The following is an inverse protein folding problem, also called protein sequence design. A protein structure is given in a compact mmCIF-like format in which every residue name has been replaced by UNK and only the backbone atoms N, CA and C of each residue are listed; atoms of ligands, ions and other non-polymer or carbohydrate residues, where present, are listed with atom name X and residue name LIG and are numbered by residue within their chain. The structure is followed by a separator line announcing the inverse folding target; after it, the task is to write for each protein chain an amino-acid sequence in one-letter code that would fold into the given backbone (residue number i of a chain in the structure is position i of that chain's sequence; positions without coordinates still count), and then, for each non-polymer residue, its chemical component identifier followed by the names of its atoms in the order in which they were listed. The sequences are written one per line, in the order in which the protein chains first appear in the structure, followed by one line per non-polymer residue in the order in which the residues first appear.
data_IF_783632504149
#
_entry.id   IF_783632504149
#
_cell.length_a   1.000
_cell.length_b   1.000
_cell.length_c   1.000
_cell.angle_alpha   90.00
_cell.angle_beta   90.00
_cell.angle_gamma   90.00
#
_symmetry.space_group_name_H-M   'P 1'
#
loop_
_entity.id
_entity.type
_entity.pdbx_description
1 polymer ?
#
# COMPACT_ATOMS: atom_id res chain seq x y z
N UNK A 1 -27.53 -10.73 -30.18
CA UNK A 1 -26.85 -9.90 -29.62
C UNK A 1 -25.53 -10.29 -28.75
N UNK A 2 -24.08 -10.65 -29.37
CA UNK A 2 -23.21 -10.74 -28.37
C UNK A 2 -22.70 -9.59 -27.71
N UNK A 3 -23.26 -10.09 -26.01
CA UNK A 3 -22.55 -8.94 -25.36
C UNK A 3 -20.90 -9.58 -25.10
N UNK A 4 -20.40 -9.28 -26.14
CA UNK A 4 -19.07 -9.45 -25.49
C UNK A 4 -18.55 -8.99 -23.96
N UNK A 5 -18.25 -9.82 -23.10
CA UNK A 5 -17.70 -9.35 -21.63
C UNK A 5 -16.96 -8.70 -21.89
N UNK A 6 -16.70 -7.94 -22.17
CA UNK A 6 -15.06 -7.15 -22.80
C UNK A 6 -14.71 -6.42 -20.99
N UNK A 7 -13.60 -6.47 -21.44
CA UNK A 7 -12.87 -6.20 -19.87
C UNK A 7 -13.12 -4.12 -19.70
N UNK A 8 -13.77 -4.12 -18.54
CA UNK A 8 -13.81 -2.90 -18.04
C UNK A 8 -12.31 -1.73 -17.88
N UNK A 9 -11.82 -1.11 -18.87
CA UNK A 9 -10.67 0.01 -19.21
C UNK A 9 -11.03 0.65 -17.86
N UNK A 10 -12.33 1.02 -17.71
CA UNK A 10 -12.28 2.41 -16.87
C UNK A 10 -11.63 1.98 -15.75
N UNK A 11 -12.54 1.34 -14.85
CA UNK A 11 -11.88 0.61 -13.68
C UNK A 11 -10.44 0.49 -13.56
N UNK A 12 -9.54 0.12 -14.24
CA UNK A 12 -8.38 -0.32 -14.26
C UNK A 12 -7.41 0.48 -14.17
N UNK A 13 -7.84 1.77 -15.20
CA UNK A 13 -7.71 3.02 -15.50
C UNK A 13 -7.70 3.64 -14.19
N UNK A 14 -8.73 3.86 -13.85
CA UNK A 14 -9.26 4.54 -12.20
C UNK A 14 -8.17 4.22 -11.14
N UNK A 15 -7.77 2.61 -10.99
CA UNK A 15 -7.39 2.31 -10.08
C UNK A 15 -5.83 2.55 -10.18
N UNK A 16 -5.01 2.42 -11.27
CA UNK A 16 -3.92 2.86 -12.02
C UNK A 16 -3.49 4.29 -11.36
N UNK A 17 -4.57 5.54 -11.45
CA UNK A 17 -4.27 6.83 -11.18
C UNK A 17 -4.58 6.46 -9.47
N UNK A 18 -4.93 6.02 -8.98
CA UNK A 18 -5.28 6.13 -7.67
C UNK A 18 -3.63 5.54 -6.87
N UNK A 19 -3.90 4.29 -7.47
CA UNK A 19 -2.36 3.88 -7.09
C UNK A 19 -0.96 4.79 -7.15
N UNK A 20 -0.98 5.68 -8.39
CA UNK A 20 0.21 6.50 -8.52
C UNK A 20 -0.60 7.62 -7.43
N UNK A 21 -1.40 8.41 -7.11
CA UNK A 21 -1.79 9.28 -6.18
C UNK A 21 -1.16 8.39 -5.01
N UNK A 22 -1.52 7.52 -4.41
CA UNK A 22 -1.21 6.91 -3.14
C UNK A 22 0.66 6.83 -3.11
N UNK A 23 1.15 6.55 -4.37
CA UNK A 23 2.47 6.24 -4.27
C UNK A 23 3.27 7.68 -4.37
N UNK A 24 2.93 8.74 -4.70
CA UNK A 24 3.01 10.06 -4.66
C UNK A 24 2.78 10.82 -2.93
N UNK A 25 1.47 9.77 -2.48
CA UNK A 25 1.59 10.47 -0.86
C UNK A 25 2.93 9.74 -0.08
N UNK A 26 2.68 8.82 -0.29
CA UNK A 26 4.09 8.31 0.24
C UNK A 26 5.20 8.80 0.10
N UNK A 27 5.84 9.16 -0.95
CA UNK A 27 6.85 9.49 -1.52
C UNK A 27 6.96 11.00 -0.48
N UNK A 28 5.59 11.56 -0.45
CA UNK A 28 5.77 12.92 -0.38
C UNK A 28 5.78 13.27 1.28
N UNK A 29 5.12 12.23 1.92
CA UNK A 29 5.16 12.65 3.56
C UNK A 29 6.62 12.60 4.23
N UNK A 30 7.98 12.43 3.71
CA UNK A 30 8.98 13.01 4.05
C UNK A 30 9.10 14.34 4.16
N UNK A 31 8.29 15.03 3.31
CA UNK A 31 8.28 16.58 3.39
C UNK A 31 6.95 17.02 4.24
N UNK A 32 6.05 16.24 4.50
CA UNK A 32 4.85 16.64 5.25
C UNK A 32 5.06 17.46 6.52
N UNK A 33 4.20 17.60 7.97
CA UNK A 33 4.53 18.37 8.76
C UNK A 33 4.27 17.46 9.86
N UNK A 34 3.73 16.44 9.58
CA UNK A 34 3.68 15.17 10.60
C UNK A 34 4.41 14.32 11.01
N UNK A 35 4.61 13.45 12.21
CA UNK A 35 5.87 12.36 12.09
C UNK A 35 5.47 11.38 10.66
N UNK A 36 6.57 10.80 10.74
CA UNK A 36 6.78 9.79 9.56
C UNK A 36 8.50 8.62 10.19
N UNK A 37 8.24 7.64 9.43
CA UNK A 37 9.74 6.64 9.80
C UNK A 37 10.81 7.39 9.65
N UNK A 38 10.67 8.10 8.42
CA UNK A 38 12.25 9.12 7.90
C UNK A 38 12.01 10.70 7.64
N UNK A 39 12.22 11.59 7.99
CA UNK A 39 12.22 12.97 7.76
C UNK A 39 13.09 13.51 7.20
N UNK A 40 12.87 14.84 6.41
CA UNK A 40 13.82 15.94 5.83
C UNK A 40 14.10 17.09 6.82
N UNK A 41 14.62 17.49 6.83
CA UNK A 41 14.84 18.76 7.56
C UNK A 41 14.14 20.11 6.88
N UNK A 42 13.74 19.89 5.88
CA UNK A 42 12.95 20.73 5.13
C UNK A 42 11.44 19.97 5.06
N UNK A 43 10.84 21.16 5.65
CA UNK A 43 9.14 20.05 5.49
C UNK A 43 8.30 21.51 4.66
N UNK A 44 6.87 21.69 4.28
CA UNK A 44 6.16 22.44 3.52
C UNK A 44 4.74 21.86 4.00
N UNK A 45 4.29 23.36 4.35
CA UNK A 45 2.80 23.34 4.50
C UNK A 45 1.64 22.56 3.44
N UNK A 46 2.07 22.76 2.27
CA UNK A 46 1.37 22.80 1.08
C UNK A 46 1.47 20.96 0.70
N UNK A 47 2.37 20.58 1.56
CA UNK A 47 2.58 19.20 1.30
C UNK A 47 1.63 18.12 1.99
N UNK A 48 1.38 19.13 2.98
CA UNK A 48 0.25 18.60 4.24
C UNK A 48 -1.03 18.69 3.88
N UNK A 49 -1.54 19.83 3.01
CA UNK A 49 -2.47 20.07 2.65
C UNK A 49 -2.96 18.63 1.45
N UNK A 50 -2.23 18.49 0.65
CA UNK A 50 -2.01 17.38 -0.31
C UNK A 50 -1.79 16.14 0.81
N UNK A 51 -1.16 15.37 1.39
CA UNK A 51 -1.72 14.53 2.31
C UNK A 51 -2.72 14.53 3.05
N UNK A 52 -3.05 15.28 3.53
CA UNK A 52 -4.40 15.36 3.78
C UNK A 52 -5.37 15.02 2.96
N UNK A 53 -5.84 15.80 1.75
CA UNK A 53 -6.95 15.17 0.51
C UNK A 53 -6.38 14.19 0.06
N UNK A 54 -5.22 13.49 -0.35
CA UNK A 54 -5.51 12.45 -0.78
C UNK A 54 -5.16 10.97 0.09
N UNK A 55 -5.63 11.15 1.50
CA UNK A 55 -5.86 10.38 2.89
C UNK A 55 -7.16 10.23 3.03
N UNK A 56 -8.19 11.44 2.68
CA UNK A 56 -9.28 11.54 2.48
C UNK A 56 -10.01 10.56 1.34
N UNK A 57 -9.65 10.95 0.33
CA UNK A 57 -9.94 10.03 -0.92
C UNK A 57 -9.96 8.95 -1.31
N UNK A 58 -8.46 8.73 -1.04
CA UNK A 58 -7.83 8.00 -2.10
C UNK A 58 -8.70 6.42 -1.38
N UNK A 59 -8.84 5.68 0.01
CA UNK A 59 -9.57 4.56 0.33
C UNK A 59 -10.20 4.50 0.10
N UNK A 60 -11.38 5.14 0.06
CA UNK A 60 -12.70 5.14 -0.37
C UNK A 60 -12.68 5.00 -2.28
N UNK A 61 -11.96 5.60 -2.21
CA UNK A 61 -11.93 5.12 -4.02
C UNK A 61 -11.73 3.92 -4.36
N UNK A 62 -10.69 3.53 -3.32
CA UNK A 62 -9.97 1.97 -3.39
C UNK A 62 -11.11 1.00 -3.23
N UNK A 63 -11.99 0.95 -1.98
CA UNK A 63 -13.55 0.48 -1.44
C UNK A 63 -14.23 0.45 -2.81
N UNK A 64 -14.57 1.24 -3.75
CA UNK A 64 -15.82 1.12 -4.58
C UNK A 64 -15.09 1.03 -5.59
N UNK A 65 -13.41 0.80 -6.20
CA UNK A 65 -12.97 0.29 -7.16
C UNK A 65 -13.20 -1.16 -7.05
N UNK A 66 -12.51 -1.43 -5.91
CA UNK A 66 -12.56 -3.09 -5.71
C UNK A 66 -13.94 -3.90 -5.22
N UNK A 67 -15.19 -2.98 -4.91
CA UNK A 67 -16.46 -3.45 -4.70
C UNK A 67 -17.19 -3.71 -6.27
N UNK A 68 -16.88 -2.67 -6.90
CA UNK A 68 -17.41 -3.01 -8.80
C UNK A 68 -16.57 -3.99 -9.26
N UNK A 69 -15.17 -3.83 -9.12
CA UNK A 69 -14.74 -5.67 -9.77
C UNK A 69 -14.76 -6.47 -9.30
N UNK A 70 -15.41 -7.10 -7.67
CA UNK A 70 -15.83 -7.70 -7.39
C UNK A 70 -16.90 -8.17 -7.92
N UNK A 71 -18.48 -7.59 -7.98
CA UNK A 71 -19.93 -7.59 -8.55
C UNK A 71 -19.40 -7.90 -10.02
N UNK A 72 -18.66 -7.36 -10.85
CA UNK A 72 -18.36 -8.18 -12.29
C UNK A 72 -17.81 -9.38 -12.71
N UNK A 73 -16.83 -9.58 -11.23
CA UNK A 73 -16.41 -11.33 -11.31
C UNK A 73 -17.23 -11.67 -10.84
N UNK A 74 -18.16 -11.63 -10.19
CA UNK A 74 -19.28 -12.97 -9.14
C UNK A 74 -20.39 -12.94 -10.24
N UNK A 75 -20.72 -12.69 -11.56
CA UNK A 75 -21.21 -13.01 -12.34
C UNK A 75 -21.11 -13.87 -13.49
N UNK A 76 -19.87 -14.18 -12.90
CA UNK A 76 -18.69 -15.12 -13.90
C UNK A 76 -17.91 -16.50 -13.49
N UNK A 77 -18.59 -16.73 -12.19
CA UNK A 77 -18.07 -18.23 -11.28
C UNK A 77 -19.28 -18.79 -11.25
N UNK A 78 -18.91 -20.27 -11.45
CA UNK A 78 -20.00 -21.51 -10.83
C UNK A 78 -19.32 -21.91 -9.66
N UNK A 79 -18.98 -21.43 -8.63
CA UNK A 79 -18.51 -21.96 -7.53
C UNK A 79 -17.24 -20.92 -6.30
N UNK A 80 -18.18 -20.34 -5.21
CA UNK A 80 -17.74 -19.46 -4.68
C UNK A 80 -16.40 -19.85 -3.68
N UNK A 81 -16.54 -21.43 -2.94
CA UNK A 81 -15.39 -21.57 -2.84
C UNK A 81 -13.85 -21.55 -3.09
N UNK A 82 -13.89 -21.80 -4.38
CA UNK A 82 -12.91 -21.75 -4.98
C UNK A 82 -12.52 -20.35 -5.41
N UNK A 83 -13.35 -19.66 -5.81
CA UNK A 83 -12.60 -18.02 -5.65
C UNK A 83 -12.70 -17.34 -4.89
N UNK A 84 -13.10 -17.19 -3.78
CA UNK A 84 -12.34 -16.85 -2.59
C UNK A 84 -11.05 -17.44 -1.99
N UNK A 85 -10.91 -18.77 -1.99
CA UNK A 85 -9.67 -19.44 -2.17
C UNK A 85 -8.43 -18.81 -3.21
N UNK A 86 -8.51 -18.93 -4.40
CA UNK A 86 -8.07 -18.58 -5.38
C UNK A 86 -7.32 -16.70 -4.97
N UNK A 87 -8.60 -16.05 -4.38
CA UNK A 87 -8.34 -14.45 -4.31
C UNK A 87 -7.20 -14.51 -3.23
N UNK A 88 -7.80 -15.42 -1.74
CA UNK A 88 -7.03 -15.23 -0.96
C UNK A 88 -5.73 -15.25 -0.89
N UNK A 89 -5.55 -16.28 -1.64
CA UNK A 89 -3.89 -16.42 -1.91
C UNK A 89 -3.19 -16.06 -2.41
N UNK A 90 -3.82 -15.19 -3.52
CA UNK A 90 -3.15 -14.53 -4.44
C UNK A 90 -2.83 -13.42 -3.84
N UNK A 91 -3.76 -12.68 -2.54
CA UNK A 91 -3.20 -12.15 -2.06
C UNK A 91 -2.17 -11.72 -1.12
N UNK A 92 -2.53 -12.74 0.18
CA UNK A 92 -1.80 -12.90 1.37
C UNK A 92 -0.54 -13.70 1.29
N UNK A 93 -0.54 -14.57 0.56
CA UNK A 93 1.41 -14.54 0.20
C UNK A 93 1.95 -13.43 -0.04
N UNK A 94 2.03 -12.71 -1.15
CA UNK A 94 2.13 -11.64 -1.81
C UNK A 94 2.47 -10.30 -0.37
N UNK A 95 1.55 -10.06 0.28
CA UNK A 95 1.41 -9.50 1.60
C UNK A 95 2.30 -9.76 2.22
N UNK A 96 2.19 -11.07 3.10
CA UNK A 96 2.98 -11.55 4.01
C UNK A 96 4.22 -11.89 3.38
N UNK A 97 4.67 -12.15 2.47
CA UNK A 97 6.46 -11.73 2.16
C UNK A 97 6.98 -10.28 1.96
N UNK A 98 6.05 -9.58 1.27
CA UNK A 98 6.04 -8.14 0.95
C UNK A 98 6.54 -7.36 3.04
N UNK A 99 5.10 -7.75 3.70
CA UNK A 99 5.50 -7.04 4.90
C UNK A 99 6.82 -7.44 5.97
N UNK A 100 7.11 -8.76 5.89
CA UNK A 100 7.90 -9.40 6.45
C UNK A 100 9.27 -8.10 5.85
N UNK A 101 9.39 -8.57 4.71
CA UNK A 101 10.86 -7.96 3.76
C UNK A 101 10.86 -6.72 4.15
N UNK A 102 10.23 -5.73 3.91
CA UNK A 102 9.66 -4.52 3.59
C UNK A 102 9.74 -3.92 5.05
N UNK A 103 9.23 -4.30 6.03
CA UNK A 103 8.79 -3.58 7.42
C UNK A 103 10.82 -4.02 7.91
N UNK A 104 11.28 -4.98 7.88
CA UNK A 104 12.59 -4.95 8.23
C UNK A 104 13.16 -4.01 7.64
N UNK A 105 13.41 -3.66 6.23
CA UNK A 105 14.04 -2.88 5.78
C UNK A 105 13.76 -1.08 6.70
N UNK A 106 12.44 -1.02 6.51
CA UNK A 106 11.79 0.24 6.67
C UNK A 106 12.24 0.70 8.68
N UNK A 107 11.95 -0.39 8.88
CA UNK A 107 12.44 -0.44 10.26
C UNK A 107 13.90 0.23 10.89
N UNK A 108 14.38 -0.70 10.15
CA UNK A 108 16.02 -0.38 10.31
C UNK A 108 16.31 1.07 9.64
N UNK A 109 16.24 1.48 8.69
CA UNK A 109 16.41 3.06 8.30
C UNK A 109 15.72 3.55 9.29
N UNK A 110 14.50 3.67 9.53
CA UNK A 110 13.83 5.03 11.31
C UNK A 110 15.04 4.75 12.10
N UNK A 111 15.28 3.33 12.99
CA UNK A 111 16.06 3.20 14.10
C UNK A 111 17.70 3.41 13.20
N UNK A 112 18.04 3.80 12.41
CA UNK A 112 19.51 4.35 11.97
C UNK A 112 19.47 5.67 11.85
N UNK A 113 18.21 6.23 11.36
CA UNK A 113 17.88 7.83 11.59
C UNK A 113 17.57 8.65 12.77
N UNK A 114 16.85 7.44 13.44
CA UNK A 114 16.91 7.95 14.95
C UNK A 114 18.06 7.77 15.64
N UNK A 115 19.50 7.39 15.20
CA UNK A 115 20.30 7.53 16.51
C UNK A 115 20.31 6.04 17.51
N UNK A 116 19.02 4.71 17.17
CA UNK A 116 18.98 3.95 18.41
C UNK A 116 19.45 2.94 17.50
N UNK A 117 20.25 2.37 16.08
CA UNK A 117 21.16 1.40 15.93
C UNK A 117 22.13 2.29 15.37
N UNK A 118 23.21 0.95 15.13
CA UNK A 118 24.29 1.54 14.30
C UNK A 118 25.03 0.31 13.63
N UNK A 119 25.17 0.41 12.23
CA UNK A 119 25.81 -1.29 11.87
C UNK A 119 25.42 -1.10 10.44
N UNK A 120 25.35 -3.02 9.59
CA UNK A 120 24.96 -3.15 8.37
C UNK A 120 23.31 -3.47 8.58
N UNK A 121 22.39 -3.47 7.50
CA UNK A 121 21.32 -4.50 7.82
C UNK A 121 21.55 -5.94 8.22
N UNK A 122 22.61 -6.80 8.16
CA UNK A 122 22.47 -7.87 8.50
C UNK A 122 22.55 -8.03 9.67
N UNK A 123 23.38 -7.28 10.48
CA UNK A 123 23.54 -7.16 11.96
C UNK A 123 22.31 -6.61 12.75
N UNK A 124 21.31 -5.88 11.74
CA UNK A 124 20.08 -5.45 11.93
C UNK A 124 19.37 -6.91 12.47
N UNK A 125 18.80 -8.02 11.14
CA UNK A 125 18.33 -8.58 11.32
C UNK A 125 17.86 -9.50 12.79
N UNK A 126 18.96 -9.60 13.07
CA UNK A 126 18.53 -10.68 14.54
C UNK A 126 17.65 -9.65 15.61
N UNK A 127 17.74 -8.22 15.42
CA UNK A 127 17.24 -7.57 16.27
C UNK A 127 16.01 -6.83 15.92
N UNK A 128 15.47 -7.02 14.93
CA UNK A 128 14.59 -6.61 14.49
C UNK A 128 12.89 -7.50 14.94
N UNK A 129 13.14 -8.47 15.39
CA UNK A 129 12.32 -9.24 16.14
C UNK A 129 12.62 -9.04 17.67
N UNK A 130 13.34 -8.36 17.77
CA UNK A 130 13.09 -7.74 19.68
C UNK A 130 12.92 -6.25 19.42
N UNK A 131 11.65 -6.36 20.39
CA UNK A 131 10.32 -5.38 20.24
C UNK A 131 8.91 -5.72 19.88
N UNK A 132 8.08 -4.63 20.10
CA UNK A 132 6.80 -4.88 19.87
C UNK A 132 6.92 -3.31 18.85
N UNK A 133 6.94 -3.53 17.41
CA UNK A 133 6.64 -2.20 16.25
C UNK A 133 4.93 -2.57 16.09
#
# INVERSE_FOLDING_TARGET
MNTDKSRRYELDWLRVLAILIVFLYHSTRFFNLGEWHIKNINTYVWVEMWNVFATRWMMPLFFIISGASLFYALGKTSGWRKFYVDKFLRLMIPVLIASVTHSALQVYLERLTHGQFSGSFLSFLPEYFNGVY
#
